data_IF_520295308758
#
_entry.id   IF_520295308758
#
_cell.length_a   1.000
_cell.length_b   1.000
_cell.length_c   1.000
_cell.angle_alpha   90.00
_cell.angle_beta   90.00
_cell.angle_gamma   90.00
#
_symmetry.space_group_name_H-M   'P 1'
#
loop_
_entity.id
_entity.type
_entity.pdbx_description
1 polymer ?
#
# COMPACT_ATOMS: atom_id res chain seq x y z
N UNK A 1 -10.56 0.96 0.60
CA UNK A 1 -9.59 0.67 1.57
C UNK A 1 -10.09 0.52 3.19
N UNK A 2 -9.98 -0.42 3.43
CA UNK A 2 -10.81 -0.61 5.03
C UNK A 2 -9.64 -0.22 6.29
N UNK A 3 -9.70 1.45 6.48
CA UNK A 3 -8.56 2.06 7.31
C UNK A 3 -8.93 1.07 8.64
N UNK A 4 -10.35 1.11 9.52
CA UNK A 4 -10.03 0.59 10.76
C UNK A 4 -8.89 -0.92 10.82
N UNK A 5 -9.30 -1.92 9.98
CA UNK A 5 -8.21 -3.34 9.83
C UNK A 5 -6.81 -3.06 9.65
N UNK A 6 -6.73 -1.93 8.80
CA UNK A 6 -5.15 -1.51 8.39
C UNK A 6 -4.78 -1.24 9.96
N UNK A 7 -5.33 0.43 10.70
CA UNK A 7 -4.98 0.66 11.89
C UNK A 7 -5.00 0.03 12.83
N UNK A 8 -5.74 -1.25 13.48
CA UNK A 8 -6.21 -2.50 14.31
C UNK A 8 -4.64 -3.27 13.79
N UNK A 9 -4.03 -3.81 12.83
CA UNK A 9 -3.48 -4.26 12.62
C UNK A 9 -1.88 -3.52 13.29
N UNK A 10 -2.34 -2.63 12.71
CA UNK A 10 -0.77 -1.17 13.07
C UNK A 10 -0.03 -1.50 14.62
N UNK A 11 -1.51 -1.15 15.40
CA UNK A 11 -1.84 -1.08 16.83
C UNK A 11 -1.20 -2.61 17.48
N UNK A 12 -1.96 -3.83 16.71
CA UNK A 12 -1.36 -4.52 17.15
C UNK A 12 0.04 -5.26 17.31
N UNK A 13 0.66 -5.14 16.18
CA UNK A 13 2.12 -5.04 15.39
C UNK A 13 3.15 -3.60 16.78
N UNK A 14 2.26 -3.04 17.09
CA UNK A 14 3.28 -1.83 17.70
C UNK A 14 2.92 -2.71 19.07
N UNK A 15 2.06 -3.01 19.58
CA UNK A 15 1.63 -3.75 21.21
C UNK A 15 2.66 -5.26 21.42
N UNK A 16 2.71 -5.62 20.05
CA UNK A 16 3.48 -7.37 20.00
C UNK A 16 5.04 -6.70 20.34
N UNK A 17 5.11 -6.04 19.46
CA UNK A 17 6.96 -5.74 19.07
C UNK A 17 8.04 -4.81 20.12
N UNK A 18 6.75 -4.07 21.20
CA UNK A 18 7.28 -3.01 21.72
C UNK A 18 7.92 -1.83 21.39
N UNK A 19 8.73 -1.72 21.37
CA UNK A 19 10.14 -0.89 20.53
C UNK A 19 10.44 -0.81 18.86
N UNK A 20 9.59 -1.61 18.21
CA UNK A 20 9.65 -2.22 17.17
C UNK A 20 9.03 -1.33 16.65
N UNK A 21 8.62 -0.07 15.98
CA UNK A 21 7.64 0.09 15.36
C UNK A 21 7.50 -0.19 13.73
N UNK A 22 7.32 -1.33 13.13
CA UNK A 22 6.80 -1.67 12.01
C UNK A 22 6.24 -0.86 10.83
N UNK A 23 5.45 0.03 11.35
CA UNK A 23 4.81 1.29 10.88
C UNK A 23 5.61 2.80 11.16
N UNK A 24 5.91 3.38 10.08
CA UNK A 24 6.32 4.61 10.47
C UNK A 24 4.89 5.73 9.83
N UNK A 25 5.07 6.63 10.37
CA UNK A 25 3.67 7.61 9.98
C UNK A 25 4.33 8.78 9.65
N UNK A 26 3.49 9.35 8.92
CA UNK A 26 4.39 10.94 8.27
C UNK A 26 2.72 11.60 7.90
N UNK A 27 2.47 12.92 8.07
CA UNK A 27 1.88 13.76 8.04
C UNK A 27 2.13 14.24 6.26
N UNK A 28 1.00 13.63 5.30
CA UNK A 28 1.39 14.49 3.90
C UNK A 28 0.56 15.49 3.58
N UNK A 29 1.04 16.69 4.45
CA UNK A 29 -0.42 18.08 4.67
C UNK A 29 -0.61 18.47 3.69
N UNK A 30 -0.15 18.31 2.18
CA UNK A 30 -0.77 18.89 0.72
C UNK A 30 -2.21 18.37 0.66
N UNK A 31 -2.45 17.03 0.80
CA UNK A 31 -3.48 16.76 0.63
C UNK A 31 -4.54 15.88 1.45
N UNK A 32 -4.08 16.71 2.97
CA UNK A 32 -4.87 16.06 4.24
C UNK A 32 -4.74 14.26 4.14
N UNK A 33 -3.53 14.02 4.11
CA UNK A 33 -3.27 12.39 4.39
C UNK A 33 -2.14 12.00 5.21
N UNK A 34 -2.38 10.91 6.16
CA UNK A 34 -1.64 10.68 6.82
C UNK A 34 -1.14 8.92 6.27
N UNK A 35 0.32 8.92 6.43
CA UNK A 35 0.67 7.58 5.60
C UNK A 35 1.29 6.85 6.64
N UNK A 36 1.35 5.54 6.66
CA UNK A 36 1.56 4.55 7.12
C UNK A 36 2.67 3.62 6.72
N UNK A 37 3.65 2.86 7.26
CA UNK A 37 4.77 2.16 6.84
C UNK A 37 5.37 1.15 7.13
N UNK A 38 5.64 0.19 6.51
CA UNK A 38 6.45 -0.80 7.09
C UNK A 38 7.70 -1.43 6.49
N UNK A 39 7.76 -0.57 5.69
CA UNK A 39 9.31 -0.66 4.32
C UNK A 39 8.98 -1.16 3.27
N UNK A 40 7.54 -2.34 3.21
CA UNK A 40 7.41 -2.80 2.41
C UNK A 40 6.33 -2.47 1.90
N UNK A 41 5.00 -1.75 2.55
CA UNK A 41 4.16 -0.46 1.78
C UNK A 41 4.11 -0.03 2.54
N UNK A 42 3.58 1.53 2.27
CA UNK A 42 2.82 2.67 1.92
C UNK A 42 2.02 2.76 2.18
N UNK A 43 0.90 3.16 2.94
CA UNK A 43 -0.27 3.42 2.71
C UNK A 43 -1.02 4.94 3.35
N UNK A 44 -1.71 5.80 2.58
CA UNK A 44 -2.14 6.97 2.59
C UNK A 44 -3.69 7.14 3.37
N UNK A 45 -3.53 7.28 4.18
CA UNK A 45 -4.93 7.44 5.08
C UNK A 45 -5.71 8.69 5.29
N UNK A 46 -6.53 9.15 5.11
CA UNK A 46 -7.39 10.57 4.70
C UNK A 46 -7.13 11.14 6.51
N UNK A 47 -6.83 12.39 6.68
CA UNK A 47 -6.15 12.62 8.38
C UNK A 47 -7.81 12.51 9.05
N UNK A 48 -8.99 12.77 8.91
CA UNK A 48 -9.93 12.94 9.27
C UNK A 48 -10.68 10.96 9.57
N UNK A 49 -10.07 10.71 8.74
CA UNK A 49 -10.44 9.46 9.31
C UNK A 49 -9.46 8.08 10.29
N UNK A 50 -8.29 9.54 10.84
CA UNK A 50 -6.97 8.67 11.23
C UNK A 50 -7.44 8.94 12.74
N UNK A 51 -8.00 7.66 13.08
CA UNK A 51 -8.38 7.70 14.59
C UNK A 51 -7.51 7.47 16.08
N UNK A 52 -5.81 7.04 16.11
CA UNK A 52 -5.62 7.02 16.50
C UNK A 52 -4.54 7.80 17.03
N UNK A 53 -3.80 8.25 18.69
CA UNK A 53 -3.03 8.67 19.08
C UNK A 53 -1.55 8.14 18.92
N UNK A 54 -0.58 8.35 17.88
CA UNK A 54 0.93 7.82 18.06
C UNK A 54 1.74 9.00 18.83
N UNK A 55 1.63 10.08 19.13
CA UNK A 55 2.38 10.76 19.96
C UNK A 55 3.00 10.16 20.99
N UNK A 56 3.11 8.96 21.10
CA UNK A 56 3.96 8.04 22.10
C UNK A 56 4.87 7.03 21.34
N UNK A 57 4.54 7.23 19.92
CA UNK A 57 5.39 6.09 19.36
C UNK A 57 6.60 7.23 18.39
N UNK A 58 7.92 6.52 18.35
CA UNK A 58 9.01 6.97 17.82
C UNK A 58 8.40 7.48 15.60
N UNK A 59 8.35 8.54 16.02
CA UNK A 59 7.82 8.75 14.32
C UNK A 59 9.26 9.20 13.29
N UNK A 60 9.47 7.91 12.40
CA UNK A 60 10.37 8.28 11.28
C UNK A 60 9.74 8.84 10.17
N UNK A 61 10.08 9.70 9.62
CA UNK A 61 9.27 10.92 8.69
C UNK A 61 10.09 10.19 7.03
N UNK A 62 9.44 9.20 6.84
CA UNK A 62 9.38 8.62 5.38
C UNK A 62 9.98 9.55 4.27
N UNK A 63 10.99 9.37 3.52
CA UNK A 63 11.70 10.93 2.30
C UNK A 63 10.09 10.62 1.28
N UNK A 64 9.82 12.04 1.85
CA UNK A 64 9.07 12.82 0.28
C UNK A 64 9.47 12.21 -0.84
N UNK A 65 10.44 12.47 -1.22
CA UNK A 65 11.08 11.50 -2.39
C UNK A 65 10.62 10.51 -2.64
N UNK A 66 10.45 9.96 -2.13
CA UNK A 66 10.06 8.17 -2.57
C UNK A 66 8.88 8.03 -2.81
N UNK A 67 8.05 9.05 -2.48
CA UNK A 67 6.72 9.00 -3.20
C UNK A 67 6.23 10.16 -4.14
N UNK A 68 7.14 11.25 -3.93
CA UNK A 68 7.38 11.78 -5.61
C UNK A 68 8.27 11.19 -6.87
N UNK A 69 8.84 9.83 -6.21
CA UNK A 69 9.60 9.25 -7.53
C UNK A 69 8.78 8.02 -7.70
N UNK A 70 7.96 7.43 -6.69
CA UNK A 70 6.87 6.79 -7.21
C UNK A 70 5.77 7.10 -7.99
N UNK A 71 5.43 8.21 -8.31
CA UNK A 71 4.20 9.10 -8.96
C UNK A 71 4.87 9.67 -9.89
N UNK A 72 6.11 10.30 -10.02
CA UNK A 72 6.97 10.68 -11.26
C UNK A 72 6.47 9.21 -12.08
N UNK A 73 6.78 7.90 -11.86
CA UNK A 73 7.18 6.90 -12.98
C UNK A 73 5.27 6.48 -13.59
N UNK A 74 4.31 7.24 -12.49
CA UNK A 74 2.72 6.51 -13.34
C UNK A 74 2.85 6.75 -14.55
N UNK A 75 3.61 8.06 -15.31
CA UNK A 75 3.04 8.50 -16.61
C UNK A 75 3.41 7.05 -17.86
N UNK A 76 4.29 6.32 -16.90
CA UNK A 76 5.07 5.61 -17.62
C UNK A 76 4.81 3.72 -17.51
N UNK A 77 3.94 3.27 -16.49
CA UNK A 77 3.55 2.47 -15.68
C UNK A 77 2.14 1.88 -16.70
N UNK A 78 2.57 1.30 -16.98
CA UNK A 78 1.11 0.20 -17.15
C UNK A 78 0.03 -0.07 -16.17
N UNK A 79 -1.06 -0.49 -16.43
CA UNK A 79 -1.93 -1.38 -15.55
C UNK A 79 -1.82 -2.57 -15.49
N UNK A 80 -2.26 -3.44 -14.26
CA UNK A 80 -1.80 -4.78 -13.76
C UNK A 80 -2.84 -4.81 -13.42
N UNK A 81 -4.05 -5.88 -13.39
CA UNK A 81 -5.29 -6.30 -13.19
C UNK A 81 -5.43 -7.70 -12.43
N UNK A 82 -6.18 -7.76 -11.16
CA UNK A 82 -6.17 -8.97 -10.06
C UNK A 82 -6.52 -10.06 -11.17
N UNK A 83 -5.85 -11.52 -10.86
CA UNK A 83 -6.16 -12.49 -11.76
C UNK A 83 -6.56 -13.24 -10.46
N UNK A 84 -5.77 -13.37 -9.41
CA UNK A 84 -6.65 -14.94 -8.34
C UNK A 84 -5.02 -14.61 -7.47
N UNK A 85 -5.43 -15.85 -6.49
CA UNK A 85 -4.44 -15.53 -5.08
C UNK A 85 -4.04 -17.01 -5.56
N UNK A 86 -2.70 -16.76 -5.12
CA UNK A 86 -1.95 -18.38 -5.04
C UNK A 86 -1.40 -18.63 -3.44
N UNK A 87 -1.37 -19.72 -3.14
CA UNK A 87 -1.43 -20.25 -1.56
C UNK A 87 0.08 -20.78 -2.29
N UNK A 88 1.60 -20.84 -2.47
CA UNK A 88 2.33 -21.88 -2.26
C UNK A 88 2.79 -22.31 -1.74
N UNK A 89 3.22 -23.86 -1.93
CA UNK A 89 3.67 -24.51 -0.29
C UNK A 89 5.40 -23.69 0.12
N UNK A 90 5.12 -23.51 1.62
CA UNK A 90 5.91 -22.59 2.24
C UNK A 90 6.58 -21.34 2.50
N UNK A 91 5.29 -21.05 1.38
CA UNK A 91 5.48 -19.19 1.46
C UNK A 91 4.16 -18.33 1.69
N UNK A 92 4.19 -17.02 1.84
CA UNK A 92 3.20 -16.63 2.57
C UNK A 92 2.01 -16.32 1.14
N UNK A 93 1.11 -16.08 1.31
CA UNK A 93 -0.52 -16.02 0.32
C UNK A 93 -0.11 -14.81 -0.61
N UNK A 94 -0.23 -14.92 -1.74
CA UNK A 94 -0.25 -14.33 -2.79
C UNK A 94 -0.83 -13.93 -3.78
N UNK A 95 -1.26 -12.35 -4.17
CA UNK A 95 -2.32 -12.16 -5.01
C UNK A 95 -1.29 -11.82 -6.16
N UNK A 96 -2.20 -12.73 -7.22
CA UNK A 96 -1.41 -12.50 -8.59
C UNK A 96 -1.85 -11.41 -9.28
N UNK A 97 -1.29 -10.54 -10.57
CA UNK A 97 -1.97 -9.60 -11.30
C UNK A 97 -0.93 -9.56 -12.56
N UNK A 98 -2.29 -9.82 -13.85
CA UNK A 98 -1.37 -9.77 -14.97
C UNK A 98 -1.56 -8.32 -16.17
N UNK A 99 -0.66 -8.19 -16.35
CA UNK A 99 -0.69 -7.15 -17.67
C UNK A 99 -1.39 -7.39 -18.64
N UNK A 100 -1.39 -6.33 -19.95
CA UNK A 100 -2.16 -6.76 -21.01
C UNK A 100 -1.15 -7.59 -21.84
N UNK A 101 -0.19 -8.21 -21.75
CA UNK A 101 0.44 -9.31 -22.45
C UNK A 101 0.79 -10.34 -21.48
N UNK A 102 0.02 -10.92 -20.69
CA UNK A 102 -0.38 -11.88 -19.92
C UNK A 102 1.34 -11.78 -18.89
N UNK A 103 1.83 -11.02 -18.74
CA UNK A 103 3.12 -10.96 -17.67
C UNK A 103 2.74 -10.57 -16.39
N UNK A 104 2.87 -11.87 -15.54
CA UNK A 104 2.53 -11.76 -13.91
C UNK A 104 3.43 -10.92 -13.06
N UNK A 105 2.83 -10.37 -11.96
CA UNK A 105 3.17 -9.14 -10.93
C UNK A 105 2.75 -10.18 -9.59
N UNK A 106 3.78 -10.32 -9.09
CA UNK A 106 2.90 -11.17 -7.33
C UNK A 106 3.12 -10.13 -6.32
N UNK A 107 2.16 -9.87 -5.55
CA UNK A 107 2.42 -9.03 -4.41
C UNK A 107 2.11 -9.99 -3.24
N UNK A 108 2.34 -9.83 -2.16
CA UNK A 108 2.36 -10.32 -0.77
C UNK A 108 0.50 -9.74 -0.59
N UNK A 109 -0.18 -10.92 0.07
CA UNK A 109 -1.38 -10.97 0.42
C UNK A 109 -1.91 -9.63 1.71
N UNK A 110 -0.78 -9.86 2.59
CA UNK A 110 -0.81 -9.41 3.63
C UNK A 110 -1.05 -7.58 3.18
N UNK A 111 -0.40 -7.45 2.80
CA UNK A 111 -0.24 -5.71 2.16
C UNK A 111 -1.52 -5.43 1.39
N UNK A 112 -2.58 -5.82 0.77
CA UNK A 112 -3.24 -5.87 -0.22
C UNK A 112 -4.78 -6.42 0.35
N UNK A 113 -5.01 -7.17 1.82
CA UNK A 113 -5.76 -8.05 2.38
C UNK A 113 -7.09 -6.59 2.86
N UNK A 114 -6.64 -5.20 2.66
CA UNK A 114 -7.11 -3.59 3.31
C UNK A 114 -8.14 -3.35 1.95
N UNK A 115 -8.01 -4.23 0.59
CA UNK A 115 -8.67 -3.65 -0.50
C UNK A 115 -9.33 -4.56 -1.49
N UNK A 116 -10.36 -4.49 -1.61
CA UNK A 116 -11.27 -5.14 -2.65
C UNK A 116 -10.41 -5.37 -3.76
N UNK A 117 -10.07 -6.49 -3.91
CA UNK A 117 -9.18 -6.27 -4.92
C UNK A 117 -9.59 -6.35 -6.40
N UNK A 118 -10.99 -6.83 -6.55
CA UNK A 118 -11.62 -6.64 -8.12
C UNK A 118 -11.91 -4.64 -8.20
N UNK A 119 -11.65 -3.94 -6.93
CA UNK A 119 -11.67 -2.61 -7.63
C UNK A 119 -10.59 -1.97 -7.46
N UNK A 120 -9.46 -2.22 -7.35
CA UNK A 120 -8.22 -1.32 -7.21
C UNK A 120 -7.82 -1.58 -8.71
N UNK A 121 -6.97 -0.68 -9.05
CA UNK A 121 -6.32 -0.09 -9.96
C UNK A 121 -4.74 -0.33 -9.96
N UNK A 122 -3.67 -1.07 -10.17
CA UNK A 122 -2.63 -1.33 -9.69
C UNK A 122 -1.48 -0.47 -11.15
N UNK A 123 -0.45 0.45 -11.07
CA UNK A 123 0.02 0.87 -12.18
C UNK A 123 1.59 0.24 -11.72
N UNK A 124 1.79 -0.27 -12.37
CA UNK A 124 3.40 -1.13 -12.50
C UNK A 124 4.45 -0.57 -13.72
N UNK A 125 5.44 0.31 -13.00
CA UNK A 125 6.73 0.58 -13.56
C UNK A 125 7.57 -0.03 -14.45
N UNK A 126 8.51 -1.26 -13.52
CA UNK A 126 9.34 -2.21 -13.54
C UNK A 126 8.75 -3.41 -12.66
N UNK A 127 9.31 -4.32 -12.75
CA UNK A 127 8.88 -5.91 -12.07
C UNK A 127 9.93 -5.49 -10.56
N UNK A 128 10.72 -4.50 -10.33
CA UNK A 128 11.29 -4.16 -9.13
C UNK A 128 11.39 -2.97 -8.28
N UNK A 129 10.23 -2.66 -9.14
CA UNK A 129 9.66 -1.10 -8.54
C UNK A 129 9.01 -1.45 -7.74
N UNK A 130 8.06 -0.17 -6.87
CA UNK A 130 6.92 -0.13 -6.06
C UNK A 130 6.17 0.10 -6.91
N UNK A 131 4.95 -0.69 -6.96
CA UNK A 131 3.43 -0.38 -7.54
C UNK A 131 2.72 0.37 -6.86
N UNK A 132 1.97 1.41 -7.89
CA UNK A 132 0.84 2.41 -7.16
C UNK A 132 -0.17 1.48 -7.06
N UNK A 133 -1.15 1.95 -6.31
CA UNK A 133 -2.24 0.89 -5.91
C UNK A 133 -3.59 2.46 -5.61
N UNK A 134 -4.24 1.93 -6.55
CA UNK A 134 -5.45 3.60 -6.57
C UNK A 134 -6.86 2.64 -6.29
N UNK A 135 -7.75 3.30 -5.87
CA UNK A 135 -9.30 3.08 -5.73
C UNK A 135 -10.06 3.99 -6.48
N UNK A 136 -10.96 3.63 -7.11
CA UNK A 136 -12.22 4.38 -7.24
C UNK A 136 -12.86 5.25 -6.56
N UNK A 137 -13.16 6.28 -6.69
CA UNK A 137 -14.01 6.96 -5.23
C UNK A 137 -15.16 7.33 -5.96
N UNK A 138 -16.59 6.12 -4.88
CA UNK A 138 -17.60 6.08 -5.86
C UNK A 138 -18.26 7.60 -6.21
N UNK A 139 -18.05 8.66 -5.11
CA UNK A 139 -18.98 10.29 -5.35
C UNK A 139 -18.53 11.14 -6.65
N UNK A 140 -16.71 10.54 -6.86
CA UNK A 140 -16.06 11.81 -7.43
C UNK A 140 -15.88 11.26 -9.08
N UNK A 141 -16.30 9.22 -8.93
CA UNK A 141 -15.48 8.52 -9.78
C UNK A 141 -13.93 9.37 -10.18
N UNK A 142 -13.53 9.32 -9.66
CA UNK A 142 -11.88 9.57 -9.69
C UNK A 142 -10.65 8.50 -8.74
N UNK A 143 -9.79 8.09 -9.56
CA UNK A 143 -8.92 7.25 -9.07
C UNK A 143 -7.89 8.55 -7.80
N UNK A 144 -8.29 7.46 -6.34
CA UNK A 144 -7.28 7.87 -5.29
C UNK A 144 -6.61 7.03 -5.18
N UNK A 145 -5.22 7.22 -5.01
CA UNK A 145 -3.62 6.41 -4.61
C UNK A 145 -3.84 6.40 -3.41
N UNK A 146 -4.27 5.29 -2.76
CA UNK A 146 -3.83 4.78 -1.34
C UNK A 146 -3.06 3.74 -1.14
N UNK A 147 -2.00 3.14 -1.44
CA UNK A 147 -0.93 2.92 -0.98
C UNK A 147 0.19 2.55 -2.43
N UNK A 148 1.24 2.41 -1.89
CA UNK A 148 2.55 2.42 -2.58
C UNK A 148 2.98 0.84 -1.84
N UNK A 149 3.20 -0.54 -2.74
CA UNK A 149 3.95 -1.34 -1.84
C UNK A 149 5.08 -2.44 -2.98
N UNK A 150 6.06 -2.62 -2.62
CA UNK A 150 6.54 -3.58 -3.23
C UNK A 150 6.33 -4.64 -3.65
N UNK A 151 6.51 -5.26 -4.93
CA UNK A 151 6.46 -6.80 -5.37
C UNK A 151 6.73 -8.09 -4.66
N UNK A 152 6.43 -8.89 -4.66
CA UNK A 152 7.47 -10.26 -4.36
C UNK A 152 7.81 -10.83 -4.98
N UNK A 153 9.38 -10.52 -4.60
CA UNK A 153 10.33 -11.28 -5.42
C UNK A 153 10.40 -12.66 -5.37
N UNK A 154 10.82 -13.75 -6.15
CA UNK A 154 10.81 -14.93 -5.80
C UNK A 154 12.79 -14.90 -6.71
#
# INVERSE_FOLDING_TARGET
MKIFELLRDVLKDWLRQGEYTVWNMTDYEENGFVTITNNKALYLVEAKKFLLDFSKMELRRPSRKIIDSCLADKSKSEIIRFSHIEQPQDLEKLCVFTDFEGKKTEIAYNYLKYFDLNRIIIYEYRKDHPVLVYEYEDVTNEEVLRAIVMPFMR
#
